data_IF_940784783834
#
_entry.id   IF_940784783834
#
_cell.length_a   1.000
_cell.length_b   1.000
_cell.length_c   1.000
_cell.angle_alpha   90.00
_cell.angle_beta   90.00
_cell.angle_gamma   90.00
#
_symmetry.space_group_name_H-M   'P 1'
#
loop_
_entity.id
_entity.type
_entity.pdbx_description
1 polymer ?
#
# COMPACT_ATOMS: atom_id res chain seq x y z
N UNK A 1 -4.86 13.45 -9.47
CA UNK A 1 -5.72 12.01 -9.90
C UNK A 1 -6.99 12.47 -10.64
N UNK A 2 -7.22 12.48 -12.24
CA UNK A 2 -8.57 12.89 -12.79
C UNK A 2 -9.34 12.16 -13.13
N UNK A 3 -9.00 10.50 -12.83
CA UNK A 3 -9.92 9.55 -12.93
C UNK A 3 -10.12 8.61 -11.93
N UNK A 4 -11.49 8.51 -11.73
CA UNK A 4 -12.61 7.73 -10.55
C UNK A 4 -11.89 6.08 -10.48
N UNK A 5 -11.40 5.83 -11.90
CA UNK A 5 -10.55 4.41 -11.65
C UNK A 5 -9.67 3.99 -11.22
N UNK A 6 -8.72 5.42 -11.35
CA UNK A 6 -7.77 5.05 -10.90
C UNK A 6 -7.67 5.16 -9.19
N UNK A 7 -8.67 5.51 -8.58
CA UNK A 7 -8.51 5.85 -7.50
C UNK A 7 -9.03 4.78 -7.10
N UNK A 8 -10.15 3.94 -7.59
CA UNK A 8 -10.99 2.66 -7.28
C UNK A 8 -9.73 1.30 -7.05
N UNK A 9 -8.74 1.28 -8.15
CA UNK A 9 -7.58 0.57 -8.43
C UNK A 9 -6.79 0.43 -6.51
N UNK A 10 -6.79 1.80 -6.84
CA UNK A 10 -5.24 2.15 -5.41
C UNK A 10 -5.95 2.24 -4.15
N UNK A 11 -7.66 1.51 -4.08
CA UNK A 11 -8.25 1.61 -2.76
C UNK A 11 -7.91 0.37 -2.21
N UNK A 12 -8.10 -0.91 -3.42
CA UNK A 12 -8.14 -2.07 -3.28
C UNK A 12 -6.82 -2.77 -2.38
N UNK A 13 -5.86 -2.63 -2.47
CA UNK A 13 -4.63 -2.95 -1.68
C UNK A 13 -4.69 -2.25 -0.33
N UNK A 14 -4.74 -0.94 -0.06
CA UNK A 14 -4.90 -0.62 1.19
C UNK A 14 -5.70 -1.25 2.00
N UNK A 15 -7.16 -1.43 1.44
CA UNK A 15 -8.31 -2.08 2.21
C UNK A 15 -8.21 -3.29 1.92
N UNK A 16 -7.11 -4.03 0.93
CA UNK A 16 -6.75 -5.66 2.01
C UNK A 16 -5.72 -5.34 2.83
N UNK A 17 -5.09 -4.65 2.85
CA UNK A 17 -4.06 -4.42 4.21
C UNK A 17 -4.91 -4.48 5.39
N UNK A 18 -5.32 -3.06 5.55
CA UNK A 18 -6.65 -2.63 6.71
C UNK A 18 -7.39 -4.04 7.08
N UNK A 19 -7.85 -4.79 5.81
CA UNK A 19 -8.94 -5.82 6.43
C UNK A 19 -7.96 -6.77 7.28
N UNK A 20 -6.98 -7.24 6.54
CA UNK A 20 -6.11 -8.25 7.26
C UNK A 20 -5.90 -8.22 8.17
N UNK A 21 -4.99 -7.00 9.40
CA UNK A 21 -4.95 -6.17 10.68
C UNK A 21 -6.54 -6.85 11.13
N UNK A 22 -7.17 -6.13 10.72
CA UNK A 22 -8.08 -5.66 11.45
C UNK A 22 -8.85 -7.47 11.70
N UNK A 23 -8.84 -8.24 10.64
CA UNK A 23 -9.18 -9.73 10.88
C UNK A 23 -8.32 -10.38 11.90
N UNK A 24 -6.86 -9.55 11.72
CA UNK A 24 -5.96 -10.88 12.67
C UNK A 24 -6.42 -10.30 13.93
N UNK A 25 -6.62 -9.10 14.70
CA UNK A 25 -6.59 -8.37 15.36
C UNK A 25 -8.69 -9.59 16.03
N UNK A 26 -9.18 -9.33 15.55
CA UNK A 26 -10.45 -10.62 15.55
C UNK A 26 -10.07 -11.98 15.68
N UNK A 27 -9.45 -12.54 15.26
CA UNK A 27 -8.80 -13.61 15.00
C UNK A 27 -7.70 -14.19 16.19
N UNK A 28 -7.16 -13.23 16.88
CA UNK A 28 -6.55 -13.27 18.21
C UNK A 28 -6.93 -12.79 19.56
N UNK A 29 -8.47 -12.31 19.32
CA UNK A 29 -9.42 -11.46 20.35
C UNK A 29 -8.62 -10.11 20.41
N UNK A 30 -7.80 -9.72 19.99
CA UNK A 30 -7.03 -8.41 20.20
C UNK A 30 -8.51 -7.61 20.21
N UNK A 31 -8.77 -6.24 21.76
CA UNK A 31 -9.81 -5.99 22.44
C UNK A 31 -9.98 -4.44 20.52
N UNK A 32 -10.68 -3.99 19.89
CA UNK A 32 -10.89 -2.69 19.49
C UNK A 32 -10.91 -1.60 20.64
N UNK A 33 -9.74 -0.94 20.69
CA UNK A 33 -9.46 0.26 21.62
C UNK A 33 -9.26 1.72 20.73
N UNK A 34 -9.14 2.46 21.34
CA UNK A 34 -8.69 4.30 20.78
C UNK A 34 -7.20 3.87 20.36
N UNK A 35 -6.45 3.06 21.05
CA UNK A 35 -4.70 2.88 20.25
C UNK A 35 -5.13 2.12 19.31
N UNK A 36 -6.00 0.71 19.38
CA UNK A 36 -5.80 -0.04 17.98
C UNK A 36 -6.31 0.22 16.79
N UNK A 37 -7.63 0.94 17.17
CA UNK A 37 -8.13 2.12 16.05
C UNK A 37 -7.30 2.73 15.06
N UNK A 38 -6.51 3.43 15.76
CA UNK A 38 -5.64 4.13 15.08
C UNK A 38 -4.54 3.68 14.22
N UNK A 39 -4.04 2.11 14.17
CA UNK A 39 -3.39 1.74 13.33
C UNK A 39 -4.09 0.99 11.91
N UNK A 40 -5.28 0.88 12.24
CA UNK A 40 -6.27 0.89 10.74
C UNK A 40 -6.28 1.79 10.00
N UNK A 41 -6.25 3.35 10.50
CA UNK A 41 -5.99 5.14 10.20
C UNK A 41 -4.59 4.72 9.42
N UNK A 42 -3.38 4.89 10.33
CA UNK A 42 -2.08 4.33 9.75
C UNK A 42 -1.87 3.86 8.91
N UNK A 43 -2.78 2.41 8.83
CA UNK A 43 -2.55 0.98 7.55
C UNK A 43 -2.81 2.14 6.03
N UNK A 44 -4.16 2.54 6.59
CA UNK A 44 -5.09 2.99 5.33
C UNK A 44 -4.07 4.39 4.57
N UNK A 45 -3.53 5.41 5.80
CA UNK A 45 -2.75 6.67 5.38
C UNK A 45 -1.65 6.36 4.20
N UNK A 46 -1.12 5.37 4.97
CA UNK A 46 0.35 5.37 4.57
C UNK A 46 -0.09 3.96 3.12
N UNK A 47 -0.93 3.22 2.86
CA UNK A 47 -1.33 2.53 1.92
C UNK A 47 -1.65 3.24 0.59
N UNK A 48 -2.14 4.03 1.02
CA UNK A 48 -2.68 5.30 -0.14
C UNK A 48 -1.46 6.34 -0.22
N UNK A 49 -0.39 6.89 0.61
CA UNK A 49 0.75 7.19 -0.32
C UNK A 49 1.66 6.63 -1.22
N UNK A 50 1.62 4.95 -0.74
CA UNK A 50 2.48 4.46 -1.39
C UNK A 50 1.44 4.21 -2.72
N UNK A 51 0.32 4.05 -3.09
CA UNK A 51 -0.54 3.83 -3.99
C UNK A 51 -0.36 5.22 -5.07
N UNK A 52 -0.27 6.07 -4.49
CA UNK A 52 -0.18 7.50 -5.18
C UNK A 52 1.11 7.75 -5.66
N UNK A 53 2.10 7.13 -5.01
CA UNK A 53 3.69 7.37 -5.56
C UNK A 53 3.88 6.27 -6.57
N UNK A 54 3.18 5.34 -6.81
CA UNK A 54 3.29 4.01 -7.35
C UNK A 54 2.55 4.32 -8.63
N UNK A 55 1.16 4.64 -8.88
CA UNK A 55 0.59 5.11 -9.94
C UNK A 55 1.35 6.35 -10.83
N UNK A 56 1.38 7.60 -10.09
CA UNK A 56 2.13 8.26 -10.63
C UNK A 56 3.46 8.12 -11.29
N UNK A 57 4.50 7.26 -11.21
CA UNK A 57 5.38 6.83 -11.11
C UNK A 57 5.02 6.04 -12.44
N UNK A 58 3.97 4.73 -12.17
CA UNK A 58 3.92 4.12 -13.96
C UNK A 58 2.97 4.76 -14.70
N UNK A 59 2.04 5.91 -14.74
CA UNK A 59 1.79 6.79 -15.86
C UNK A 59 2.78 7.01 -16.31
N UNK A 60 3.92 7.86 -16.03
CA UNK A 60 5.26 8.22 -16.65
C UNK A 60 6.01 7.16 -16.95
N UNK A 61 6.05 6.09 -16.43
CA UNK A 61 7.03 5.23 -17.31
C UNK A 61 6.47 4.62 -18.71
N UNK A 62 4.65 4.72 -18.09
CA UNK A 62 3.96 3.62 -19.75
C UNK A 62 3.84 4.66 -20.58
N UNK A 63 3.88 5.88 -20.32
CA UNK A 63 4.26 6.90 -21.66
C UNK A 63 5.17 6.47 -22.32
N UNK A 64 6.68 6.02 -22.02
CA UNK A 64 7.92 5.72 -22.96
C UNK A 64 8.30 4.90 -24.13
N UNK A 65 7.13 3.54 -23.73
CA UNK A 65 7.14 1.96 -24.82
C UNK A 65 5.61 1.64 -24.98
N UNK A 66 4.68 2.59 -24.38
CA UNK A 66 3.59 1.68 -24.00
C UNK A 66 3.48 0.45 -23.61
N UNK A 67 4.12 -0.40 -22.93
CA UNK A 67 4.29 -1.75 -22.71
C UNK A 67 3.99 -1.99 -20.75
N UNK A 68 2.90 -2.37 -20.55
CA UNK A 68 2.77 -2.67 -19.35
C UNK A 68 3.56 -3.40 -18.30
N UNK A 69 4.09 -4.16 -18.66
CA UNK A 69 4.61 -5.02 -18.19
C UNK A 69 6.61 -4.69 -17.82
N UNK A 70 6.83 -3.59 -18.56
CA UNK A 70 8.21 -3.08 -18.79
C UNK A 70 7.89 -1.81 -17.83
N UNK A 71 6.45 -1.19 -18.15
CA UNK A 71 6.40 0.05 -17.00
C UNK A 71 6.18 -0.18 -15.60
N UNK A 72 5.89 -1.25 -15.68
CA UNK A 72 5.78 -2.27 -14.04
C UNK A 72 7.62 -2.59 -13.26
N UNK A 73 7.88 -2.52 -14.58
CA UNK A 73 9.63 -3.09 -13.94
C UNK A 73 10.20 -1.99 -13.72
N UNK A 74 10.26 -0.83 -14.64
CA UNK A 74 10.80 0.05 -14.44
C UNK A 74 10.54 1.14 -13.13
N UNK A 75 9.17 0.99 -12.70
CA UNK A 75 7.62 1.45 -11.26
C UNK A 75 8.82 0.24 -9.58
N UNK A 76 9.43 -0.60 -10.19
CA UNK A 76 9.89 -1.48 -9.23
C UNK A 76 11.30 -0.96 -8.96
N UNK A 77 11.86 -0.72 -9.97
CA UNK A 77 13.57 -0.57 -9.89
C UNK A 77 13.71 0.77 -9.18
N UNK A 78 12.61 1.98 -9.28
CA UNK A 78 12.69 3.06 -9.05
C UNK A 78 11.69 3.45 -7.53
N UNK A 79 10.78 3.73 -7.99
CA UNK A 79 9.10 3.82 -6.51
C UNK A 79 9.21 2.54 -5.85
N UNK A 80 9.27 1.34 -6.45
CA UNK A 80 8.96 0.21 -5.62
C UNK A 80 10.88 0.30 -4.45
N UNK A 81 11.18 0.54 -4.70
CA UNK A 81 12.78 0.11 -3.94
C UNK A 81 12.26 1.55 -3.12
N UNK A 82 12.35 2.27 -3.63
CA UNK A 82 11.63 3.85 -2.34
C UNK A 82 10.97 3.21 -1.84
N UNK A 83 9.30 2.43 -1.63
CA UNK A 83 8.60 2.42 -0.83
C UNK A 83 9.12 1.53 0.47
N UNK A 84 9.82 0.07 -0.53
CA UNK A 84 10.47 -0.52 0.19
C UNK A 84 11.39 -0.16 1.45
N UNK A 85 12.35 0.65 1.12
CA UNK A 85 13.20 1.35 2.33
C UNK A 85 12.15 2.34 3.55
N UNK A 86 11.35 2.93 2.86
CA UNK A 86 10.35 3.88 3.72
C UNK A 86 9.42 2.77 4.75
N UNK A 87 9.27 1.83 4.18
CA UNK A 87 8.42 0.91 4.66
C UNK A 87 9.22 0.71 5.54
N UNK A 88 10.43 -0.25 5.75
CA UNK A 88 11.20 -0.93 6.76
C UNK A 88 11.77 0.48 7.91
N UNK A 89 11.91 1.44 6.92
CA UNK A 89 12.24 2.47 8.43
C UNK A 89 11.00 2.43 9.11
N UNK A 90 9.65 2.78 8.93
CA UNK A 90 8.63 2.87 9.80
C UNK A 90 8.75 1.68 10.73
N UNK A 91 8.60 0.69 10.08
CA UNK A 91 8.52 -0.47 10.65
C UNK A 91 9.23 -0.83 12.05
N UNK A 92 10.53 -0.61 11.65
CA UNK A 92 11.18 -0.30 12.39
C UNK A 92 11.65 0.84 13.68
N UNK A 93 11.18 1.62 13.28
CA UNK A 93 10.21 3.02 14.52
C UNK A 93 9.10 2.45 15.01
N UNK A 94 8.17 1.89 14.60
CA UNK A 94 7.09 1.22 15.43
C UNK A 94 7.35 0.01 16.20
N UNK A 95 8.57 -0.97 15.77
CA UNK A 95 8.71 -2.38 16.33
C UNK A 95 9.84 -1.95 17.77
N UNK A 96 9.95 -0.65 18.11
CA UNK A 96 10.63 -0.04 19.06
C UNK A 96 9.93 -0.44 20.36
N UNK A 97 8.56 0.17 20.00
CA UNK A 97 7.59 0.19 21.10
C UNK A 97 7.08 -0.99 21.64
N UNK A 98 7.99 -2.36 21.07
CA UNK A 98 7.39 -3.35 21.86
C UNK A 98 8.38 -4.17 22.97
N UNK A 99 9.66 -2.42 23.25
CA UNK A 99 10.61 -2.65 24.08
C UNK A 99 9.72 -1.93 25.65
N UNK A 100 8.66 -1.62 25.07
CA UNK A 100 7.63 -0.94 26.26
C UNK A 100 7.16 -2.15 27.43
N UNK A 101 6.60 -1.67 28.66
CA UNK A 101 5.93 -2.69 29.65
C UNK A 101 4.36 -2.07 29.72
N UNK A 102 4.18 -1.59 28.84
CA UNK A 102 2.52 -1.14 28.76
C UNK A 102 2.34 -1.63 27.75
N UNK A 103 1.43 -2.60 27.99
CA UNK A 103 0.85 -3.94 26.95
C UNK A 103 -0.13 -3.31 25.53
N UNK A 104 -0.77 -2.82 26.03
CA UNK A 104 -1.31 -0.99 24.91
C UNK A 104 -0.26 -0.98 23.88
N UNK A 105 1.27 -0.50 24.48
CA UNK A 105 1.90 0.06 23.82
C UNK A 105 2.43 -0.99 22.85
N UNK A 106 2.47 -2.16 23.70
CA UNK A 106 3.37 -3.33 22.50
C UNK A 106 2.71 -3.56 21.72
N UNK A 107 1.42 -4.45 22.06
CA UNK A 107 0.27 -4.37 20.72
C UNK A 107 0.46 -3.20 19.66
N UNK A 108 0.03 -2.10 19.79
CA UNK A 108 -0.08 -1.24 18.75
C UNK A 108 1.83 -1.48 17.92
N UNK A 109 2.81 -1.37 18.61
CA UNK A 109 3.93 -1.57 17.53
C UNK A 109 3.81 -2.67 17.13
N UNK A 110 3.55 -4.62 17.66
CA UNK A 110 3.55 -5.00 16.68
C UNK A 110 2.24 -5.17 15.54
N UNK A 111 1.38 -4.80 15.69
CA UNK A 111 -0.12 -4.96 14.77
C UNK A 111 0.73 -3.40 13.50
N UNK A 112 1.28 -2.42 13.91
CA UNK A 112 1.06 -1.34 12.89
C UNK A 112 2.49 -1.73 12.61
N UNK A 113 3.53 -2.46 12.85
CA UNK A 113 4.69 -2.60 11.69
C UNK A 113 4.52 -4.08 11.00
N UNK A 114 3.45 -4.87 11.57
CA UNK A 114 2.80 -6.04 10.51
C UNK A 114 1.74 -5.50 9.75
N UNK A 115 1.00 -4.34 10.18
CA UNK A 115 0.00 -3.66 8.91
C UNK A 115 1.23 -2.87 7.73
N UNK A 116 2.58 -2.40 8.37
CA UNK A 116 3.26 -1.99 7.28
C UNK A 116 3.25 -3.10 6.15
N UNK A 117 3.76 -3.78 6.68
CA UNK A 117 4.30 -5.36 6.16
C UNK A 117 3.34 -5.57 5.01
N UNK A 118 2.20 -5.61 5.73
CA UNK A 118 1.08 -6.12 4.66
C UNK A 118 0.80 -4.89 3.51
N UNK A 119 0.78 -3.34 3.97
CA UNK A 119 0.55 -2.36 3.00
C UNK A 119 1.73 -2.98 2.01
N UNK A 120 3.00 -2.82 2.22
CA UNK A 120 3.87 -2.73 1.38
C UNK A 120 3.53 -4.05 0.61
N UNK A 121 3.53 -4.86 0.88
CA UNK A 121 3.11 -6.23 0.21
C UNK A 121 2.12 -6.37 -0.94
N UNK A 122 1.03 -5.51 -0.43
CA UNK A 122 -0.26 -5.63 -1.00
C UNK A 122 0.30 -4.60 -2.29
N UNK A 123 0.82 -3.36 -1.73
CA UNK A 123 1.10 -2.38 -3.04
C UNK A 123 2.01 -2.70 -3.97
N UNK A 124 3.16 -3.48 -3.29
CA UNK A 124 4.22 -4.04 -4.22
C UNK A 124 4.00 -5.36 -5.62
N UNK A 125 2.95 -6.34 -4.79
CA UNK A 125 2.78 -7.16 -5.97
C UNK A 125 0.90 -7.53 -5.90
N UNK A 126 0.09 -6.71 -5.54
CA UNK A 126 -1.54 -6.45 -5.94
C UNK A 126 -1.56 -5.33 -6.43
N UNK A 127 -1.10 -4.19 -6.36
CA UNK A 127 -1.56 -3.20 -6.90
C UNK A 127 -0.90 -2.92 -8.61
N UNK A 128 0.37 -3.41 -8.86
CA UNK A 128 0.54 -3.44 -10.10
C UNK A 128 0.01 -4.30 -11.12
N UNK A 129 -0.57 -6.06 -10.53
CA UNK A 129 -1.59 -7.04 -10.99
C UNK A 129 -2.73 -5.85 -11.30
N UNK A 130 -3.28 -5.33 -10.77
CA UNK A 130 -4.83 -4.54 -10.86
C UNK A 130 -4.25 -3.85 -11.77
N UNK A 131 -3.47 -2.54 -11.66
CA UNK A 131 -3.09 -1.98 -12.60
C UNK A 131 -3.22 -2.57 -14.00
N UNK A 132 -2.22 -3.83 -13.97
CA UNK A 132 -2.21 -4.24 -15.53
C UNK A 132 -3.34 -4.88 -16.30
N UNK A 133 -4.16 -5.39 -14.98
CA UNK A 133 -5.49 -6.18 -15.51
C UNK A 133 -6.94 -5.09 -15.55
N UNK A 134 -6.62 -4.17 -15.04
CA UNK A 134 -8.29 -3.54 -15.59
C UNK A 134 -7.83 -1.82 -16.38
N UNK A 135 -6.58 -1.75 -16.35
CA UNK A 135 -5.92 -0.94 -17.61
C UNK A 135 -5.36 -0.76 -18.66
N UNK A 136 -5.54 -2.74 -18.95
CA UNK A 136 -5.13 -2.77 -20.06
C UNK A 136 -6.77 -2.65 -20.49
N UNK A 137 -8.08 -2.54 -19.92
CA UNK A 137 -9.59 -1.88 -20.34
C UNK A 137 -9.65 -0.85 -20.89
N UNK A 138 -8.61 0.07 -20.15
CA UNK A 138 -9.12 1.78 -20.43
C UNK A 138 -7.91 2.54 -20.55
N UNK A 139 -6.46 2.70 -20.80
CA UNK A 139 -6.06 3.48 -21.01
C UNK A 139 -5.30 3.36 -22.74
N UNK A 140 -6.31 2.52 -23.76
CA UNK A 140 -6.11 3.00 -25.04
C UNK A 140 -6.91 3.81 -25.65
N UNK A 141 -7.52 4.10 -24.64
CA UNK A 141 -8.65 5.25 -24.78
C UNK A 141 -8.09 6.63 -24.74
N UNK A 142 -7.11 6.76 -23.75
CA UNK A 142 -6.40 8.27 -23.57
C UNK A 142 -5.39 8.47 -24.17
N UNK A 143 -4.58 7.31 -24.78
CA UNK A 143 -3.46 7.52 -25.32
C UNK A 143 -3.35 8.33 -26.87
N UNK A 144 -4.96 7.97 -27.54
CA UNK A 144 -5.06 8.42 -28.70
C UNK A 144 -5.66 9.82 -28.71
N UNK A 145 -5.91 10.55 -27.65
CA UNK A 145 -6.86 11.64 -27.61
C UNK A 145 -5.52 13.23 -26.96
N UNK A 146 -4.55 12.74 -26.75
CA UNK A 146 -3.26 13.85 -26.90
C UNK A 146 -2.41 13.67 -28.15
#
# INVERSE_FOLDING_TARGET
>A
FRSLKLALVGIVPTAVSAGMILGLMGWFAIPLDLMTITIAAIAIGIGVDDTIHYVHRFKHEFRVDGNYWDAVHRCHLSIGRAMYYTSITVMLGFSILVLSRFVPTIHFGVLTSLAMAVALLANITLLPVLIVVFRAASLGRVALSD
#
